data_IF_634826761021
#
_entry.id   IF_634826761021
#
_cell.length_a   1.000
_cell.length_b   1.000
_cell.length_c   1.000
_cell.angle_alpha   90.00
_cell.angle_beta   90.00
_cell.angle_gamma   90.00
#
_symmetry.space_group_name_H-M   'P 1'
#
loop_
_entity.id
_entity.type
_entity.pdbx_description
1 polymer ?
#
# COMPACT_ATOMS: atom_id res chain seq x y z
N UNK A 1 -60.95 22.80 -51.99
CA UNK A 1 -60.62 24.00 -51.12
C UNK A 1 -59.68 23.86 -50.15
N UNK A 2 -58.56 24.39 -50.70
CA UNK A 2 -57.54 25.70 -51.11
C UNK A 2 -56.58 25.79 -50.40
N UNK A 3 -55.41 25.64 -50.55
CA UNK A 3 -54.48 26.41 -51.04
C UNK A 3 -53.84 26.92 -50.17
N UNK A 4 -52.87 27.03 -50.75
CA UNK A 4 -51.65 27.69 -50.13
C UNK A 4 -50.49 27.32 -49.11
N UNK A 5 -49.32 27.44 -49.79
CA UNK A 5 -47.93 27.74 -51.10
C UNK A 5 -47.21 28.46 -50.24
N UNK A 6 -46.35 28.58 -50.69
CA UNK A 6 -44.91 29.46 -50.64
C UNK A 6 -44.33 28.99 -49.10
N UNK A 7 -42.98 28.86 -49.95
CA UNK A 7 -41.76 29.37 -50.55
C UNK A 7 -40.34 30.04 -49.63
N UNK A 8 -39.52 29.33 -49.89
CA UNK A 8 -38.04 29.68 -49.64
C UNK A 8 -37.56 31.19 -49.35
N UNK A 9 -36.42 30.98 -48.65
CA UNK A 9 -35.77 32.03 -48.68
C UNK A 9 -34.01 30.83 -48.14
N UNK A 10 -32.96 30.96 -49.30
CA UNK A 10 -31.36 30.93 -49.16
C UNK A 10 -31.27 31.64 -48.93
N UNK A 11 -29.86 32.52 -48.38
CA UNK A 11 -28.74 32.72 -49.36
C UNK A 11 -27.28 32.49 -48.88
N UNK A 12 -26.78 31.58 -49.29
CA UNK A 12 -25.86 31.73 -50.07
C UNK A 12 -24.57 32.56 -49.70
N UNK A 13 -23.25 31.51 -49.70
CA UNK A 13 -21.98 31.72 -49.83
C UNK A 13 -21.22 33.39 -49.67
N UNK A 14 -20.32 33.24 -48.81
CA UNK A 14 -19.10 34.40 -48.69
C UNK A 14 -17.91 33.50 -48.04
N UNK A 15 -17.15 33.08 -49.38
CA UNK A 15 -15.74 32.53 -49.08
C UNK A 15 -14.97 33.88 -48.90
N UNK A 16 -14.04 33.84 -47.65
CA UNK A 16 -13.05 35.06 -47.38
C UNK A 16 -11.95 33.83 -46.99
N UNK A 17 -11.06 33.73 -48.21
CA UNK A 17 -9.22 34.00 -47.55
C UNK A 17 -8.84 34.40 -47.01
N UNK A 18 -7.91 34.43 -46.55
CA UNK A 18 -7.05 35.11 -45.53
C UNK A 18 -5.49 34.19 -45.20
N UNK A 19 -4.45 34.76 -46.00
CA UNK A 19 -3.12 34.56 -46.51
C UNK A 19 -1.97 35.02 -44.77
N UNK A 20 -1.54 33.77 -45.03
CA UNK A 20 -0.22 33.35 -44.05
C UNK A 20 0.37 35.03 -43.55
N UNK A 21 0.49 34.65 -42.61
CA UNK A 21 1.57 35.46 -41.50
C UNK A 21 2.76 33.99 -40.66
N UNK A 22 3.50 33.71 -40.93
CA UNK A 22 4.84 33.18 -40.35
C UNK A 22 5.46 34.15 -39.69
N UNK A 23 5.85 33.95 -38.29
CA UNK A 23 7.16 34.48 -37.70
C UNK A 23 8.55 33.49 -37.34
N UNK A 24 9.55 33.68 -37.96
CA UNK A 24 11.24 33.37 -37.59
C UNK A 24 11.24 32.71 -36.46
N UNK A 25 12.25 32.18 -37.10
CA UNK A 25 13.01 31.56 -35.97
C UNK A 25 14.10 32.40 -34.62
N UNK A 26 13.83 31.96 -33.76
CA UNK A 26 14.47 32.92 -32.21
C UNK A 26 15.01 31.44 -31.85
N UNK A 27 16.31 30.92 -32.47
CA UNK A 27 17.41 29.96 -31.78
C UNK A 27 18.03 30.81 -30.42
N UNK A 28 17.68 30.11 -29.21
CA UNK A 28 18.40 30.06 -28.13
C UNK A 28 18.95 29.44 -27.90
N UNK A 29 20.04 29.09 -27.83
CA UNK A 29 21.41 27.69 -27.74
C UNK A 29 21.52 27.94 -26.22
N UNK A 30 20.94 26.83 -25.68
CA UNK A 30 21.45 26.77 -24.08
C UNK A 30 22.32 25.87 -23.53
N UNK A 31 23.38 26.05 -23.82
CA UNK A 31 24.43 25.31 -23.36
C UNK A 31 24.48 23.95 -22.40
N UNK A 32 24.77 22.82 -22.86
CA UNK A 32 24.71 21.74 -22.27
C UNK A 32 25.85 21.37 -21.54
N UNK A 33 26.16 21.80 -20.15
CA UNK A 33 27.38 21.55 -19.12
C UNK A 33 27.92 20.69 -19.19
N UNK A 34 28.81 19.83 -19.26
CA UNK A 34 29.23 18.27 -18.82
C UNK A 34 29.80 17.90 -17.38
N UNK A 35 28.70 17.63 -16.38
CA UNK A 35 29.65 16.91 -15.31
C UNK A 35 30.12 15.96 -15.61
N UNK A 36 31.64 16.09 -15.08
CA UNK A 36 32.31 14.95 -15.40
C UNK A 36 31.80 13.52 -14.64
N UNK A 37 32.80 12.59 -15.04
CA UNK A 37 32.71 11.21 -14.24
C UNK A 37 33.31 11.38 -13.26
N UNK A 38 33.03 11.05 -11.48
CA UNK A 38 33.99 10.23 -10.99
C UNK A 38 34.55 9.29 -10.97
N UNK A 39 35.92 8.75 -11.09
CA UNK A 39 36.70 8.16 -11.08
C UNK A 39 36.78 7.31 -9.77
N UNK A 40 37.01 5.44 -10.84
CA UNK A 40 36.92 4.31 -10.05
C UNK A 40 38.81 5.07 -8.92
N UNK A 41 38.55 4.84 -7.44
CA UNK A 41 39.50 4.35 -6.61
C UNK A 41 39.81 3.02 -6.12
N UNK A 42 40.63 2.66 -6.44
CA UNK A 42 40.48 0.57 -5.50
C UNK A 42 41.41 1.10 -4.18
N UNK A 43 41.26 -0.54 -4.11
CA UNK A 43 41.42 -0.50 -2.00
C UNK A 43 42.83 -0.53 -2.48
N UNK A 44 43.64 -0.69 -1.17
CA UNK A 44 44.48 -2.19 -0.78
C UNK A 44 43.72 -2.59 0.67
N UNK A 45 44.12 -3.81 0.26
CA UNK A 45 43.82 -4.54 1.32
C UNK A 45 45.38 -4.49 1.84
N UNK A 46 44.91 -4.51 3.63
CA UNK A 46 45.99 -5.31 4.90
C UNK A 46 45.69 -5.86 5.90
N UNK A 47 46.50 -6.96 5.91
CA UNK A 47 46.01 -8.44 6.70
C UNK A 47 46.73 -8.11 7.90
N UNK A 48 46.18 -8.36 9.01
CA UNK A 48 47.42 -9.24 10.12
C UNK A 48 46.17 -9.17 11.60
N UNK A 49 46.09 -10.83 11.32
CA UNK A 49 46.84 -11.57 12.14
C UNK A 49 46.38 -11.43 13.98
N UNK A 50 45.54 -12.74 14.44
CA UNK A 50 45.59 -13.46 15.65
C UNK A 50 45.67 -12.68 16.45
N UNK A 51 44.67 -12.70 17.79
CA UNK A 51 45.46 -13.66 19.05
C UNK A 51 44.14 -14.26 19.71
N UNK A 52 44.26 -15.78 19.75
CA UNK A 52 43.75 -16.80 20.71
C UNK A 52 44.00 -15.81 22.55
N UNK A 53 43.00 -16.15 22.79
CA UNK A 53 42.72 -16.22 24.20
C UNK A 53 41.58 -16.97 24.89
N UNK A 54 41.72 -18.19 25.17
CA UNK A 54 40.53 -18.83 25.94
C UNK A 54 40.53 -19.30 27.38
N UNK A 55 40.38 -19.78 28.12
CA UNK A 55 40.38 -19.35 29.47
C UNK A 55 40.92 -20.24 30.61
N UNK A 56 41.46 -20.05 32.28
CA UNK A 56 41.48 -20.89 32.76
C UNK A 56 40.28 -21.18 33.76
N UNK A 57 39.55 -22.67 33.85
CA UNK A 57 39.17 -23.33 34.90
C UNK A 57 39.98 -23.45 35.95
N UNK A 58 39.30 -23.56 37.10
CA UNK A 58 39.87 -24.75 38.33
C UNK A 58 39.40 -24.00 39.53
N UNK A 59 39.27 -24.56 41.04
CA UNK A 59 38.90 -24.77 41.72
C UNK A 59 37.86 -25.36 42.39
N UNK A 60 37.89 -26.22 42.51
CA UNK A 60 36.78 -27.79 43.44
C UNK A 60 37.29 -27.58 45.05
N UNK A 61 36.61 -27.56 45.65
CA UNK A 61 36.98 -27.99 46.84
C UNK A 61 35.54 -28.19 47.78
N UNK A 62 35.33 -29.58 48.14
CA UNK A 62 34.51 -30.11 48.94
C UNK A 62 34.42 -29.41 50.40
N UNK A 63 32.80 -29.37 50.94
CA UNK A 63 32.95 -29.75 52.30
C UNK A 63 31.31 -30.15 52.76
N UNK A 64 31.39 -31.81 53.08
CA UNK A 64 30.23 -32.34 54.05
C UNK A 64 30.09 -31.85 55.38
N UNK A 65 28.48 -31.10 55.25
CA UNK A 65 28.08 -31.97 57.04
C UNK A 65 26.66 -31.42 56.92
N UNK A 66 26.42 -32.63 57.71
CA UNK A 66 24.92 -33.42 57.88
C UNK A 66 24.34 -32.48 58.51
N UNK A 67 22.92 -32.51 58.48
CA UNK A 67 21.79 -32.93 59.56
C UNK A 67 20.73 -32.43 59.53
N UNK A 68 19.54 -33.14 59.51
CA UNK A 68 18.09 -33.20 59.91
C UNK A 68 17.34 -32.37 60.52
N UNK A 69 16.25 -32.03 59.67
CA UNK A 69 15.49 -31.29 60.84
C UNK A 69 13.95 -31.30 59.85
N UNK A 70 12.82 -32.39 59.38
CA UNK A 70 11.64 -32.50 59.41
C UNK A 70 10.94 -31.05 59.42
N UNK A 71 10.18 -30.54 58.53
CA UNK A 71 8.38 -30.53 58.40
C UNK A 71 7.64 -30.16 57.23
N UNK A 72 7.10 -30.56 57.24
CA UNK A 72 5.73 -30.47 56.46
C UNK A 72 5.39 -29.25 56.01
N UNK A 73 5.74 -28.66 55.12
CA UNK A 73 4.74 -27.46 54.16
C UNK A 73 3.99 -27.67 53.42
N UNK A 74 2.79 -27.94 52.65
CA UNK A 74 1.92 -27.48 51.66
C UNK A 74 2.06 -26.28 51.11
N UNK A 75 3.52 -25.40 50.49
CA UNK A 75 3.37 -24.17 50.26
C UNK A 75 2.34 -24.76 48.75
N UNK A 76 0.77 -23.89 49.20
CA UNK A 76 0.34 -23.76 47.48
C UNK A 76 0.77 -22.87 47.30
N UNK A 77 1.48 -22.59 45.58
CA UNK A 77 1.87 -21.48 44.79
C UNK A 77 0.55 -21.40 44.50
N UNK A 78 0.08 -19.65 44.18
CA UNK A 78 -0.59 -19.53 43.49
C UNK A 78 -0.37 -19.21 42.21
N UNK A 79 -1.01 -19.87 40.75
CA UNK A 79 -0.81 -19.33 39.50
C UNK A 79 -1.18 -17.96 39.35
N UNK A 80 -0.73 -17.22 39.50
CA UNK A 80 -0.81 -15.96 39.73
C UNK A 80 0.37 -14.64 38.61
N UNK A 81 1.00 -15.51 38.17
CA UNK A 81 1.49 -14.63 37.24
C UNK A 81 1.41 -14.41 35.20
N UNK A 82 0.40 -15.26 35.18
CA UNK A 82 -0.09 -15.15 33.28
C UNK A 82 -1.08 -13.82 33.10
N UNK A 83 -1.99 -14.14 33.66
CA UNK A 83 -3.45 -12.75 33.84
C UNK A 83 -2.55 -11.25 34.08
N UNK A 84 -1.65 -11.01 34.93
CA UNK A 84 -0.97 -9.39 34.79
C UNK A 84 -0.44 -9.26 33.59
N UNK A 85 -0.07 -9.69 33.20
CA UNK A 85 0.78 -9.36 31.55
C UNK A 85 0.21 -9.36 30.43
N UNK A 86 -1.32 -10.37 30.27
CA UNK A 86 -2.18 -10.26 28.98
C UNK A 86 -2.72 -9.16 29.43
N UNK A 87 -3.91 -8.38 30.80
CA UNK A 87 -3.81 -7.59 31.25
C UNK A 87 -3.34 -6.37 31.05
N UNK A 88 -2.29 -5.81 31.26
CA UNK A 88 -1.35 -4.86 30.37
C UNK A 88 -0.94 -4.57 29.06
N UNK A 89 -1.05 -6.28 28.14
CA UNK A 89 -0.89 -5.95 26.36
C UNK A 89 -2.49 -5.66 25.94
N UNK A 90 -3.45 -6.47 26.60
CA UNK A 90 -5.03 -5.46 26.66
C UNK A 90 -4.98 -4.34 26.53
N UNK A 91 -4.40 -3.35 27.49
CA UNK A 91 -4.80 -1.94 27.80
C UNK A 91 -3.64 -1.36 26.69
N UNK A 92 -2.59 -1.92 26.56
CA UNK A 92 -1.69 -0.83 25.55
C UNK A 92 -2.45 -1.35 24.13
N UNK A 93 -2.96 -2.31 23.73
CA UNK A 93 -3.40 -2.57 22.64
C UNK A 93 -4.87 -1.51 22.61
N UNK A 94 -5.46 -1.28 23.43
CA UNK A 94 -6.75 -0.45 23.29
C UNK A 94 -6.27 0.66 23.31
N UNK A 95 -5.22 1.22 23.63
CA UNK A 95 -4.86 2.54 24.16
C UNK A 95 -4.11 2.99 22.53
N UNK A 96 -3.37 2.06 21.93
CA UNK A 96 -2.76 2.04 20.51
C UNK A 96 -3.87 2.43 19.17
N UNK A 97 -5.10 1.38 19.41
CA UNK A 97 -6.35 1.65 18.57
C UNK A 97 -7.05 2.85 19.10
N UNK A 98 -7.67 3.55 20.24
CA UNK A 98 -7.72 4.97 20.38
C UNK A 98 -7.27 5.60 19.79
N UNK A 99 -5.78 5.87 19.94
CA UNK A 99 -4.93 6.71 19.24
C UNK A 99 -4.79 6.69 17.16
N UNK A 100 -4.89 5.01 16.59
CA UNK A 100 -5.30 4.86 15.64
C UNK A 100 -6.23 5.68 14.82
N UNK A 101 -7.76 5.61 15.54
CA UNK A 101 -8.99 5.42 15.07
C UNK A 101 -8.85 7.00 15.34
N UNK A 102 -8.80 8.26 16.46
CA UNK A 102 -8.41 9.17 16.66
C UNK A 102 -7.59 9.93 15.65
N UNK A 103 -6.63 9.61 15.50
CA UNK A 103 -5.86 9.84 14.11
C UNK A 103 -6.09 10.05 12.49
N UNK A 104 -6.97 8.81 12.31
CA UNK A 104 -7.94 8.53 11.11
C UNK A 104 -8.87 9.40 11.03
N UNK A 105 -9.71 9.81 12.33
CA UNK A 105 -10.87 11.30 11.99
C UNK A 105 -10.30 12.33 11.58
N UNK A 106 -8.71 12.17 12.72
CA UNK A 106 -8.09 13.95 12.10
C UNK A 106 -7.66 14.21 11.06
N UNK A 107 -7.07 13.23 10.53
CA UNK A 107 -5.80 13.67 8.78
C UNK A 107 -7.12 13.71 7.94
N UNK A 108 -8.56 12.97 8.18
CA UNK A 108 -9.47 12.73 7.25
C UNK A 108 -10.14 14.48 6.80
N UNK A 109 -10.26 14.70 8.33
CA UNK A 109 -10.81 16.14 8.31
C UNK A 109 -9.79 17.24 8.70
N UNK A 110 -8.98 17.01 8.96
CA UNK A 110 -7.56 18.24 8.69
C UNK A 110 -6.82 18.27 7.71
N UNK A 111 -6.16 17.07 7.51
CA UNK A 111 -5.24 16.54 6.64
C UNK A 111 -4.63 16.22 7.41
N UNK A 112 -3.57 15.41 7.28
CA UNK A 112 -2.19 15.15 7.99
C UNK A 112 -1.04 16.46 8.50
N UNK A 113 -0.93 17.50 7.92
CA UNK A 113 -0.19 18.70 7.90
C UNK A 113 -0.80 19.23 9.17
N UNK A 114 -2.45 19.29 9.10
CA UNK A 114 -3.19 20.11 9.84
C UNK A 114 -3.73 19.22 10.74
N UNK A 115 -2.48 18.44 11.50
CA UNK A 115 -3.50 17.92 12.45
C UNK A 115 -1.61 17.16 13.39
N UNK A 116 -1.80 18.08 15.32
CA UNK A 116 -0.99 17.66 15.72
C UNK A 116 -0.50 16.45 16.63
N UNK A 117 0.56 16.13 17.38
CA UNK A 117 0.32 14.73 18.33
C UNK A 117 -0.46 15.56 19.66
N UNK A 118 -0.28 16.62 19.98
CA UNK A 118 -1.17 17.22 21.03
C UNK A 118 -2.64 17.30 20.52
N UNK A 119 -2.76 17.32 19.71
CA UNK A 119 -4.57 16.96 19.13
C UNK A 119 -5.07 16.04 19.08
N UNK A 120 -4.23 14.57 18.64
CA UNK A 120 -4.51 13.43 18.94
C UNK A 120 -4.67 12.52 19.91
N UNK A 121 -3.53 13.08 20.77
CA UNK A 121 -3.71 12.83 22.27
C UNK A 121 -4.67 13.40 22.92
N UNK A 122 -4.72 14.79 23.06
CA UNK A 122 -6.70 15.11 23.46
C UNK A 122 -7.59 14.46 22.95
N UNK A 123 -8.10 13.94 21.38
CA UNK A 123 -9.32 13.29 21.42
C UNK A 123 -8.95 11.95 21.90
N UNK A 124 -7.89 11.35 21.73
CA UNK A 124 -7.74 10.27 22.37
C UNK A 124 -7.67 9.71 23.88
N UNK A 125 -7.81 10.48 24.56
CA UNK A 125 -7.70 10.54 25.64
C UNK A 125 -6.29 10.23 26.62
N UNK A 126 -5.15 9.97 25.95
CA UNK A 126 -4.25 9.97 25.79
C UNK A 126 -3.16 10.89 26.50
N UNK A 127 -2.39 10.79 27.17
CA UNK A 127 -1.05 11.79 27.83
C UNK A 127 -0.04 11.18 26.63
N UNK A 128 0.94 12.63 26.56
CA UNK A 128 1.85 13.49 25.15
C UNK A 128 2.87 11.81 25.71
N UNK A 129 3.36 11.39 26.90
CA UNK A 129 4.03 10.89 27.49
C UNK A 129 3.94 9.37 27.25
N UNK A 130 2.69 8.58 27.05
CA UNK A 130 1.85 7.73 26.55
C UNK A 130 1.58 7.52 25.19
N UNK A 131 1.52 8.56 24.61
CA UNK A 131 1.65 8.68 22.81
C UNK A 131 3.06 8.11 22.64
N UNK A 132 4.00 8.55 23.27
CA UNK A 132 5.15 7.94 22.84
C UNK A 132 6.35 6.79 23.18
N UNK A 133 4.77 5.84 24.32
CA UNK A 133 5.15 4.94 24.47
C UNK A 133 4.49 3.75 23.26
N UNK A 134 3.84 4.03 22.02
CA UNK A 134 3.43 3.51 21.12
C UNK A 134 3.56 3.81 19.50
N UNK A 135 3.85 4.69 19.71
CA UNK A 135 4.06 5.54 17.97
C UNK A 135 5.53 6.77 18.76
N UNK A 136 6.46 6.42 17.86
CA UNK A 136 8.24 7.30 18.20
C UNK A 136 7.71 8.71 16.96
N UNK A 137 6.89 8.74 16.08
CA UNK A 137 5.83 10.26 15.66
C UNK A 137 4.70 10.28 14.93
N UNK A 138 4.25 11.57 14.67
CA UNK A 138 3.08 11.74 13.78
C UNK A 138 2.68 10.72 12.74
N UNK A 139 4.60 10.57 12.32
CA UNK A 139 4.42 9.58 10.69
C UNK A 139 4.25 8.32 11.29
N UNK A 140 5.05 7.73 12.40
CA UNK A 140 4.47 6.63 12.89
C UNK A 140 3.37 5.88 12.70
N UNK A 141 2.17 7.20 13.46
CA UNK A 141 0.76 6.90 13.12
C UNK A 141 0.50 6.66 11.87
N UNK A 142 0.65 7.01 10.65
CA UNK A 142 0.55 7.19 9.39
C UNK A 142 0.81 6.03 8.61
N UNK A 143 1.82 5.87 9.24
CA UNK A 143 2.29 4.11 8.19
C UNK A 143 1.51 3.28 9.21
N UNK A 144 0.86 3.37 10.42
CA UNK A 144 0.33 2.62 10.80
C UNK A 144 -0.87 2.01 10.22
N UNK A 145 -1.57 3.70 10.02
CA UNK A 145 -2.83 3.61 9.36
C UNK A 145 -2.73 2.68 7.67
N UNK A 146 -1.77 3.39 7.23
CA UNK A 146 -1.63 2.99 5.84
C UNK A 146 -1.32 1.48 5.69
N UNK A 147 0.06 1.12 6.84
CA UNK A 147 -0.23 -0.44 6.96
C UNK A 147 -1.48 -1.02 7.23
N UNK A 148 -2.25 -0.76 7.65
CA UNK A 148 -3.88 -1.51 7.77
C UNK A 148 -4.15 -1.48 7.07
N UNK A 149 -4.49 -1.08 5.91
CA UNK A 149 -5.10 -0.49 4.44
C UNK A 149 -4.21 -1.80 3.03
N UNK A 150 -2.92 -1.67 3.93
CA UNK A 150 -2.32 -2.04 2.63
C UNK A 150 -2.30 -3.83 2.58
N UNK A 151 -2.02 -4.09 4.13
CA UNK A 151 -2.25 -5.66 4.57
C UNK A 151 -3.66 -5.96 4.20
N UNK A 152 -4.71 -5.59 4.96
CA UNK A 152 -6.39 -5.70 4.43
C UNK A 152 -5.97 -6.17 3.04
N UNK A 153 -6.01 -5.41 2.32
CA UNK A 153 -6.02 -5.72 0.82
C UNK A 153 -5.12 -7.05 0.39
N UNK A 154 -3.83 -7.02 0.32
CA UNK A 154 -3.16 -7.90 0.54
C UNK A 154 -3.28 -9.66 1.00
N UNK A 155 -4.18 -9.61 2.26
CA UNK A 155 -4.85 -10.33 2.65
C UNK A 155 -5.66 -11.00 2.19
N UNK A 156 -7.15 -10.00 1.74
CA UNK A 156 -8.16 -10.60 0.70
C UNK A 156 -7.85 -10.72 -0.48
N UNK A 157 -6.78 -10.90 -1.55
CA UNK A 157 -6.23 -11.16 -2.27
C UNK A 157 -5.78 -12.37 -2.23
N UNK A 158 -4.76 -12.88 -0.97
CA UNK A 158 -4.46 -13.72 -0.81
C UNK A 158 -5.26 -14.85 -0.20
N UNK A 159 -6.27 -14.72 0.34
CA UNK A 159 -7.58 -15.35 0.80
C UNK A 159 -8.49 -15.98 -0.26
N UNK A 160 -8.56 -15.15 -1.78
CA UNK A 160 -9.12 -15.48 -3.04
C UNK A 160 -8.36 -16.81 -3.39
N UNK A 161 -6.86 -16.51 -3.92
CA UNK A 161 -6.34 -17.08 -3.87
C UNK A 161 -5.51 -18.72 -3.64
N UNK A 162 -6.02 -18.57 -1.53
CA UNK A 162 -5.77 -19.64 -0.99
C UNK A 162 -6.81 -20.90 -1.34
N UNK A 163 -8.44 -20.48 -2.52
CA UNK A 163 -9.00 -21.13 -1.80
C UNK A 163 -8.72 -21.97 -3.19
N UNK A 164 -8.83 -23.67 -2.56
CA UNK A 164 -8.72 -24.74 -4.07
C UNK A 164 -9.42 -24.81 -5.20
N UNK A 165 -10.56 -24.13 -5.22
CA UNK A 165 -11.18 -23.99 -6.27
C UNK A 165 -10.31 -22.62 -7.66
N UNK A 166 -10.12 -21.92 -6.63
CA UNK A 166 -8.69 -20.81 -7.16
C UNK A 166 -7.69 -21.50 -8.51
N UNK A 167 -7.15 -22.12 -7.97
CA UNK A 167 -6.10 -23.77 -8.38
C UNK A 167 -6.26 -24.51 -9.77
N UNK A 168 -7.51 -24.15 -10.46
CA UNK A 168 -8.25 -24.84 -11.29
C UNK A 168 -8.71 -23.60 -12.33
N UNK A 169 -9.51 -22.44 -11.60
CA UNK A 169 -9.56 -21.65 -12.18
C UNK A 169 -8.86 -20.36 -13.29
N UNK A 170 -9.67 -20.38 -14.68
CA UNK A 170 -8.60 -19.41 -15.60
C UNK A 170 -7.74 -18.30 -14.31
N UNK A 171 -6.95 -17.39 -15.12
CA UNK A 171 -6.34 -16.09 -15.31
C UNK A 171 -7.47 -15.29 -15.22
N UNK A 172 -8.12 -15.31 -16.08
CA UNK A 172 -9.73 -14.22 -16.01
C UNK A 172 -10.26 -14.27 -14.60
N UNK A 173 -10.86 -15.44 -14.42
CA UNK A 173 -11.50 -15.66 -13.17
C UNK A 173 -10.40 -15.16 -11.83
N UNK A 174 -9.20 -15.73 -11.43
CA UNK A 174 -8.78 -15.52 -10.74
C UNK A 174 -7.87 -14.22 -10.59
N UNK A 175 -7.70 -12.91 -11.43
CA UNK A 175 -7.46 -11.69 -11.67
C UNK A 175 -8.91 -11.11 -11.27
N UNK A 176 -9.97 -11.58 -11.91
CA UNK A 176 -11.68 -10.78 -11.33
C UNK A 176 -11.69 -10.79 -9.98
N UNK A 177 -11.46 -12.06 -9.76
CA UNK A 177 -12.03 -12.31 -8.26
C UNK A 177 -10.95 -12.06 -7.17
N UNK A 178 -9.57 -11.62 -7.31
CA UNK A 178 -8.62 -11.37 -6.17
C UNK A 178 -8.87 -9.22 -6.44
N UNK A 179 -9.03 -9.17 -7.39
CA UNK A 179 -9.01 -7.51 -7.71
C UNK A 179 -10.33 -7.11 -7.05
N UNK A 180 -11.79 -8.04 -7.00
CA UNK A 180 -12.98 -7.34 -6.49
C UNK A 180 -12.50 -7.75 -5.10
N UNK A 181 -11.96 -8.92 -4.47
CA UNK A 181 -11.94 -9.33 -3.11
C UNK A 181 -10.52 -7.38 -2.73
N UNK A 182 -9.93 -7.31 -3.33
CA UNK A 182 -8.94 -6.38 -3.22
C UNK A 182 -9.89 -5.12 -2.55
N UNK A 183 -10.54 -4.38 -3.87
CA UNK A 183 -11.15 -3.02 -3.82
C UNK A 183 -12.39 -3.09 -2.57
N UNK A 184 -12.91 -4.41 -2.55
CA UNK A 184 -13.91 -4.58 -1.13
C UNK A 184 -13.15 -4.06 0.12
N UNK A 185 -12.37 -5.01 0.61
CA UNK A 185 -11.02 -4.98 1.51
C UNK A 185 -10.39 -3.22 1.87
N UNK A 186 -9.98 -3.12 0.67
CA UNK A 186 -9.38 -1.16 0.70
C UNK A 186 -10.26 -0.14 0.79
N UNK A 187 -11.53 -0.23 0.13
CA UNK A 187 -12.61 0.53 0.34
C UNK A 187 -13.54 0.20 1.08
N UNK A 188 -13.57 -1.13 2.30
CA UNK A 188 -14.29 -0.73 3.35
C UNK A 188 -15.05 0.21 4.10
N UNK A 189 -13.41 1.35 4.61
CA UNK A 189 -13.84 2.47 4.74
C UNK A 189 -12.88 3.56 4.43
N UNK A 190 -13.70 4.40 3.62
CA UNK A 190 -13.78 5.96 2.81
C UNK A 190 -12.37 6.30 3.78
N UNK A 191 -12.55 6.93 4.82
CA UNK A 191 -11.57 7.56 5.24
C UNK A 191 -10.37 6.81 5.66
N UNK A 192 -9.91 5.41 5.80
CA UNK A 192 -8.90 4.74 5.81
C UNK A 192 -8.35 4.46 4.37
N UNK A 193 -9.88 4.38 3.44
CA UNK A 193 -8.91 4.63 2.21
C UNK A 193 -8.04 6.18 1.77
N UNK A 194 -9.01 7.02 2.08
CA UNK A 194 -8.13 8.30 1.71
C UNK A 194 -6.79 8.78 2.45
N UNK A 195 -6.66 7.99 3.63
CA UNK A 195 -5.32 8.20 4.37
C UNK A 195 -4.25 7.43 3.33
N UNK A 196 -4.53 6.45 2.70
CA UNK A 196 -4.16 5.16 2.23
C UNK A 196 -3.13 5.92 1.11
N UNK A 197 -4.07 6.38 -0.18
CA UNK A 197 -3.91 7.06 -1.06
C UNK A 197 -3.38 8.16 -1.57
N UNK A 198 -4.40 9.55 -0.53
CA UNK A 198 -4.11 10.56 -0.41
C UNK A 198 -3.07 11.14 0.21
N UNK A 199 -3.52 11.22 1.93
CA UNK A 199 -2.52 11.58 3.05
C UNK A 199 -1.45 11.10 3.00
N UNK A 200 -0.96 10.05 2.59
CA UNK A 200 0.70 9.70 2.42
C UNK A 200 0.96 10.05 1.61
N UNK A 201 0.54 10.97 0.46
CA UNK A 201 1.60 10.85 -0.70
C UNK A 201 2.05 12.32 0.05
N UNK A 202 3.86 12.57 -0.27
CA UNK A 202 4.70 13.60 0.25
C UNK A 202 4.85 13.57 1.85
N UNK A 203 4.04 12.89 2.78
CA UNK A 203 4.15 12.70 4.13
C UNK A 203 5.60 12.99 4.67
N UNK A 204 6.48 12.32 4.07
CA UNK A 204 7.95 12.16 4.80
C UNK A 204 8.59 11.10 3.80
N UNK A 205 10.30 11.14 4.39
CA UNK A 205 11.04 9.81 3.45
C UNK A 205 10.50 8.53 4.15
N UNK A 206 10.45 8.45 5.32
CA UNK A 206 10.13 7.05 5.83
C UNK A 206 8.73 6.58 5.53
N UNK A 207 7.50 7.24 5.26
CA UNK A 207 6.66 7.12 4.52
C UNK A 207 6.55 6.66 2.97
N UNK A 208 7.36 7.12 2.17
CA UNK A 208 8.17 6.69 1.08
C UNK A 208 8.42 5.32 1.18
N UNK A 209 9.46 5.00 1.74
CA UNK A 209 9.89 4.01 1.98
C UNK A 209 9.20 2.93 2.01
N UNK A 210 8.10 3.35 3.09
CA UNK A 210 7.09 2.11 3.36
C UNK A 210 6.17 1.59 2.38
N UNK A 211 5.95 3.02 1.80
CA UNK A 211 4.89 2.72 0.30
C UNK A 211 5.67 1.77 -0.64
N UNK A 212 7.24 2.29 -0.90
CA UNK A 212 8.15 1.63 -2.14
C UNK A 212 8.15 -0.19 -1.48
N UNK A 213 7.84 -0.38 -0.20
CA UNK A 213 7.96 -1.29 0.33
C UNK A 213 6.79 -2.64 -0.01
N UNK A 214 5.79 -1.38 -0.05
CA UNK A 214 4.58 -2.57 -0.20
C UNK A 214 4.49 -2.41 -2.18
N UNK A 215 4.40 -1.71 -2.55
CA UNK A 215 4.55 -1.42 -4.05
C UNK A 215 5.79 -2.93 -4.80
N UNK A 216 6.61 -3.16 -4.24
CA UNK A 216 7.42 -3.90 -4.13
C UNK A 216 6.50 -5.69 -3.86
N UNK A 217 6.01 -5.49 -2.62
CA UNK A 217 5.33 -6.74 -2.22
C UNK A 217 4.13 -7.06 -3.41
N UNK A 218 3.90 -6.41 -3.46
CA UNK A 218 2.87 -6.29 -4.87
C UNK A 218 3.03 -6.34 -6.27
N UNK A 219 4.02 -5.71 -6.54
CA UNK A 219 4.57 -6.49 -8.03
C UNK A 219 5.44 -7.64 -8.25
N UNK A 220 5.75 -8.14 -7.28
CA UNK A 220 6.33 -9.51 -6.66
C UNK A 220 5.21 -10.39 -7.06
N UNK A 221 4.01 -10.52 -6.08
CA UNK A 221 2.94 -11.10 -5.85
C UNK A 221 2.35 -11.08 -7.64
N UNK A 222 2.07 -9.77 -7.90
CA UNK A 222 1.60 -10.27 -9.45
C UNK A 222 2.44 -10.61 -10.47
N UNK A 223 3.82 -10.51 -10.51
CA UNK A 223 4.78 -10.92 -11.41
C UNK A 223 4.02 -12.48 -11.37
N UNK A 224 4.40 -13.29 -10.43
CA UNK A 224 4.30 -14.45 -10.03
C UNK A 224 2.88 -14.77 -10.56
N UNK A 225 1.91 -14.42 -10.38
CA UNK A 225 0.37 -14.36 -11.11
C UNK A 225 0.17 -14.31 -12.95
N UNK A 226 1.56 -13.54 -13.02
CA UNK A 226 1.89 -13.51 -14.93
C UNK A 226 2.67 -14.28 -15.09
N UNK A 227 3.06 -14.80 -14.36
CA UNK A 227 4.23 -16.04 -14.47
C UNK A 227 3.68 -17.52 -15.16
N UNK A 228 2.36 -17.74 -13.87
CA UNK A 228 1.44 -18.41 -13.72
C UNK A 228 0.56 -18.87 -15.00
N UNK A 229 0.22 -17.51 -15.71
CA UNK A 229 -0.91 -17.56 -16.60
C UNK A 229 -0.29 -17.62 -18.17
N UNK A 230 1.32 -17.43 -17.81
CA UNK A 230 2.07 -17.82 -18.75
C UNK A 230 2.46 -19.09 -19.21
N UNK A 231 2.57 -19.95 -17.68
CA UNK A 231 2.62 -21.17 -17.41
C UNK A 231 1.49 -22.11 -18.23
N UNK A 232 0.26 -21.67 -17.77
CA UNK A 232 -0.73 -21.92 -18.67
C UNK A 232 -1.02 -22.11 -20.02
N UNK A 233 -0.46 -20.95 -20.30
CA UNK A 233 -0.60 -20.66 -22.04
C UNK A 233 -1.70 -19.55 -22.46
N UNK A 234 -2.13 -18.80 -21.24
CA UNK A 234 -3.44 -17.88 -21.02
C UNK A 234 -2.79 -16.60 -20.90
N UNK A 235 -1.28 -16.03 -21.01
CA UNK A 235 -0.58 -14.89 -21.11
C UNK A 235 0.55 -15.38 -22.00
N UNK A 236 1.18 -14.06 -22.97
CA UNK A 236 2.05 -13.92 -23.73
C UNK A 236 3.49 -13.74 -22.55
N UNK A 237 4.41 -15.54 -23.16
CA UNK A 237 5.56 -15.31 -22.68
C UNK A 237 6.41 -13.58 -22.57
N UNK A 238 7.32 -12.82 -21.42
CA UNK A 238 7.37 -12.19 -21.64
C UNK A 238 7.93 -11.24 -20.46
N UNK A 239 9.17 -10.73 -20.09
CA UNK A 239 9.27 -10.05 -18.51
C UNK A 239 8.21 -9.14 -18.20
N UNK A 240 7.26 -9.41 -17.57
CA UNK A 240 6.48 -8.39 -16.79
C UNK A 240 6.23 -7.49 -15.56
N UNK A 241 7.85 -7.27 -15.28
CA UNK A 241 8.66 -6.77 -13.82
C UNK A 241 7.90 -5.29 -14.33
N UNK A 242 8.43 -4.70 -15.74
CA UNK A 242 7.84 -2.67 -15.52
C UNK A 242 6.38 -3.03 -15.75
N UNK A 243 5.69 -3.64 -16.21
CA UNK A 243 3.82 -3.60 -16.42
C UNK A 243 3.58 -4.07 -15.32
N UNK A 244 3.67 -5.16 -14.43
CA UNK A 244 3.57 -5.22 -12.83
C UNK A 244 3.32 -3.57 -12.00
N UNK A 245 5.04 -2.80 -12.21
CA UNK A 245 5.14 -1.54 -11.62
C UNK A 245 4.01 -0.61 -12.18
N UNK A 246 3.77 -0.34 -13.51
CA UNK A 246 2.60 0.68 -14.42
C UNK A 246 1.73 0.31 -13.89
N UNK A 247 0.78 -1.00 -13.72
CA UNK A 247 -0.15 -2.13 -13.29
C UNK A 247 -0.61 -1.42 -11.95
N UNK A 248 0.48 -1.61 -11.32
CA UNK A 248 0.48 -0.73 -9.59
C UNK A 248 0.27 0.65 -9.77
N UNK A 249 1.15 1.31 -10.32
CA UNK A 249 0.67 2.93 -10.82
C UNK A 249 -0.96 3.27 -11.20
N UNK A 250 -1.47 2.46 -12.05
CA UNK A 250 -2.49 2.97 -12.59
C UNK A 250 -3.51 2.38 -11.02
N UNK A 251 -3.52 1.42 -10.62
CA UNK A 251 -3.82 0.96 -9.24
C UNK A 251 -4.10 1.92 -8.44
N UNK A 252 -2.96 2.32 -7.95
CA UNK A 252 -2.93 3.75 -7.14
C UNK A 252 -3.78 4.61 -7.34
N UNK A 253 -3.62 5.03 -8.62
CA UNK A 253 -4.31 6.48 -9.17
C UNK A 253 -5.55 6.18 -9.26
N UNK A 254 -6.25 5.13 -9.53
CA UNK A 254 -7.49 5.12 -9.89
C UNK A 254 -8.62 4.91 -8.14
N UNK A 255 -7.47 4.27 -7.20
CA UNK A 255 -8.10 4.26 -5.83
C UNK A 255 -7.64 5.71 -5.18
N UNK A 256 -6.94 6.24 -5.75
CA UNK A 256 -6.92 8.01 -5.14
C UNK A 256 -7.99 8.64 -6.16
N UNK A 257 -8.33 8.29 -7.26
CA UNK A 257 -9.25 8.85 -7.51
C UNK A 257 -10.86 8.77 -6.73
N UNK A 258 -11.20 7.38 -6.80
CA UNK A 258 -12.20 7.34 -5.94
C UNK A 258 -12.48 7.69 -4.33
N UNK A 259 -11.14 7.84 -3.54
CA UNK A 259 -10.54 8.39 -2.27
C UNK A 259 -11.33 9.63 -2.60
N UNK A 260 -11.00 10.61 -3.46
CA UNK A 260 -11.56 12.37 -3.46
C UNK A 260 -12.93 11.93 -3.47
N UNK A 261 -13.60 11.63 -4.69
CA UNK A 261 -15.38 11.70 -4.28
C UNK A 261 -16.16 9.94 -4.54
N UNK A 262 -15.78 9.13 -3.35
CA UNK A 262 -16.15 7.89 -3.73
C UNK A 262 -18.21 8.09 -3.70
N UNK A 263 -18.30 8.62 -3.53
CA UNK A 263 -19.95 9.11 -4.39
C UNK A 263 -19.89 8.74 -6.13
N UNK A 264 -19.45 9.13 -6.93
CA UNK A 264 -19.09 9.37 -8.08
C UNK A 264 -18.66 8.33 -8.79
N UNK A 265 -18.43 7.03 -7.97
CA UNK A 265 -17.41 5.83 -8.72
C UNK A 265 -18.11 4.60 -7.81
N UNK A 266 -19.12 3.67 -8.35
CA UNK A 266 -19.34 2.54 -7.54
C UNK A 266 -17.87 1.96 -7.68
N UNK A 267 -18.42 0.78 -6.20
CA UNK A 267 -17.24 0.00 -6.33
C UNK A 267 -16.31 -1.20 -6.70
N UNK A 268 -17.66 -0.99 -7.58
CA UNK A 268 -18.15 -2.21 -8.82
C UNK A 268 -17.53 -2.24 -9.90
N UNK A 269 -17.38 -0.72 -10.48
CA UNK A 269 -17.33 -0.09 -11.89
C UNK A 269 -15.65 0.15 -11.44
N UNK A 270 -15.29 0.21 -10.59
CA UNK A 270 -13.92 0.44 -10.04
C UNK A 270 -13.35 -0.65 -10.23
N UNK A 271 -13.60 -1.56 -9.70
CA UNK A 271 -13.16 -2.96 -9.84
C UNK A 271 -12.99 -3.24 -10.98
N UNK A 272 -13.95 -3.37 -12.00
CA UNK A 272 -14.39 -3.76 -12.99
C UNK A 272 -13.00 -3.36 -14.14
N UNK A 273 -12.98 -1.53 -14.30
CA UNK A 273 -11.73 -0.87 -14.59
C UNK A 273 -10.35 -1.51 -14.04
N UNK A 274 -10.28 -1.62 -13.00
CA UNK A 274 -8.79 -2.59 -12.41
C UNK A 274 -8.61 -3.71 -13.02
N UNK A 275 -9.61 -4.55 -13.04
CA UNK A 275 -9.49 -6.23 -14.22
C UNK A 275 -9.80 -5.52 -15.53
N UNK A 276 -10.24 -4.67 -16.01
CA UNK A 276 -9.57 -4.39 -17.54
C UNK A 276 -8.33 -4.06 -17.86
N UNK A 277 -7.74 -3.14 -17.16
CA UNK A 277 -6.33 -2.88 -17.16
C UNK A 277 -5.12 -4.01 -16.67
N UNK A 278 -5.53 -5.11 -15.72
CA UNK A 278 -4.88 -6.25 -15.55
C UNK A 278 -4.93 -7.15 -16.41
N UNK A 279 -5.89 -7.40 -16.88
CA UNK A 279 -5.75 -8.30 -17.97
C UNK A 279 -5.49 -7.85 -19.55
N UNK A 280 -5.53 -6.39 -19.67
CA UNK A 280 -4.87 -6.05 -20.46
C UNK A 280 -3.69 -5.93 -20.68
N UNK A 281 -2.80 -6.27 -19.39
CA UNK A 281 -1.10 -5.74 -19.31
C UNK A 281 -1.02 -7.34 -19.04
N UNK A 282 -1.91 -8.52 -19.57
CA UNK A 282 -1.50 -9.64 -19.45
C UNK A 282 -1.94 -10.16 -20.87
N UNK A 283 -1.97 -9.22 -21.80
CA UNK A 283 -2.61 -9.57 -23.21
C UNK A 283 -3.78 -10.30 -23.64
N UNK A 284 -4.49 -10.71 -22.69
CA UNK A 284 -5.66 -11.67 -22.06
C UNK A 284 -7.09 -10.82 -22.79
N UNK A 285 -7.39 -10.40 -23.92
CA UNK A 285 -8.98 -9.90 -24.49
C UNK A 285 -9.83 -9.60 -23.35
N UNK A 286 -10.30 -8.30 -22.95
CA UNK A 286 -12.08 -8.01 -22.22
C UNK A 286 -12.87 -9.40 -22.47
N UNK A 287 -13.44 -9.92 -21.79
CA UNK A 287 -14.42 -11.04 -22.08
C UNK A 287 -15.68 -9.92 -22.83
N UNK A 288 -16.32 -10.01 -23.55
CA UNK A 288 -17.26 -9.11 -23.85
C UNK A 288 -18.17 -8.66 -23.27
N UNK A 289 -18.64 -7.33 -22.92
CA UNK A 289 -19.41 -7.03 -22.30
C UNK A 289 -20.46 -7.90 -21.35
N UNK A 290 -20.17 -7.99 -20.32
CA UNK A 290 -21.19 -8.67 -19.51
C UNK A 290 -22.42 -7.69 -19.86
N UNK A 291 -23.77 -8.06 -19.93
CA UNK A 291 -24.84 -7.87 -20.47
C UNK A 291 -25.29 -7.12 -18.84
N UNK A 292 -25.22 -5.64 -20.14
CA UNK A 292 -26.11 -4.58 -18.66
C UNK A 292 -26.90 -4.80 -18.25
N UNK A 293 -27.25 -5.98 -17.02
CA UNK A 293 -28.45 -6.03 -16.29
C UNK A 293 -28.99 -4.77 -15.26
N UNK A 294 -29.84 -4.24 -16.32
CA UNK A 294 -30.14 -2.88 -15.55
C UNK A 294 -31.20 -3.19 -14.38
N UNK A 295 -30.77 -2.50 -13.43
CA UNK A 295 -31.88 -1.78 -12.72
C UNK A 295 -31.02 -1.50 -10.97
#
# INVERSE_FOLDING_TARGET
>A
MDTGGESADTPSARTGTSRAGAPSEGATRTGISRAGTPRTGAAPADTSTSSTGAPPARGDRSAQTRRDGRTNGTGHQPPGGDHTAGMGQDRRAQRRQRLLTTALGLFTTRGYTGTSIERICAGAHVSIRAFYEEFESREAVLIALHNDVARAGMEAALTVLSDPAAESASTRERITALTHAYVDAVTADPAATRIAFIEVVGAGQALDDHRLLWRGLWAGFLTGEAERAVGRGEAVPRDYTLAMVALIGAVNELMAHWARDSGSLTRRRLAGELVHHALATLGIPPGGPAADEGE
#
